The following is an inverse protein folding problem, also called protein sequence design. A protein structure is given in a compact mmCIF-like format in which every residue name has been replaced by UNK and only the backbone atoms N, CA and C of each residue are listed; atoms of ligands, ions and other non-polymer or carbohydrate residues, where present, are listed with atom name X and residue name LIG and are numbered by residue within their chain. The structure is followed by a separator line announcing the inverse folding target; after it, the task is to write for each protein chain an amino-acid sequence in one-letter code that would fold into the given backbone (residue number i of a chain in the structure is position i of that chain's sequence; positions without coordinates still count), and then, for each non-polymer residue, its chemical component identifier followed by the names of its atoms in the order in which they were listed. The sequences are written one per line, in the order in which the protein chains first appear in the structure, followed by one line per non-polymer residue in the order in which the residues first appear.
data_IF_663694603407
#
_entry.id   IF_663694603407
#
_cell.length_a   1.000
_cell.length_b   1.000
_cell.length_c   1.000
_cell.angle_alpha   90.00
_cell.angle_beta   90.00
_cell.angle_gamma   90.00
#
_symmetry.space_group_name_H-M   'P 1'
#
loop_
_entity.id
_entity.type
_entity.pdbx_description
1 polymer ?
#
# COMPACT_ATOMS: atom_id res chain seq x y z
N UNK A 1 4.46 -79.03 -17.60
CA UNK A 1 4.44 -79.05 -16.01
C UNK A 1 3.85 -77.67 -16.16
N UNK A 2 2.70 -77.13 -15.57
CA UNK A 2 2.09 -76.16 -14.77
C UNK A 2 3.22 -76.14 -13.64
N UNK A 3 3.63 -74.74 -12.99
CA UNK A 3 2.74 -73.48 -12.72
C UNK A 3 3.59 -72.91 -11.89
N UNK A 4 2.83 -71.59 -11.89
CA UNK A 4 3.12 -70.40 -10.37
C UNK A 4 4.10 -69.48 -10.45
N UNK A 5 3.85 -68.13 -11.44
CA UNK A 5 4.23 -67.06 -11.24
C UNK A 5 3.31 -66.28 -10.41
N UNK A 6 3.91 -66.06 -8.72
CA UNK A 6 3.14 -65.01 -7.89
C UNK A 6 3.53 -63.43 -8.29
N UNK A 7 2.51 -62.60 -8.85
CA UNK A 7 2.32 -61.39 -8.36
C UNK A 7 2.46 -60.79 -7.13
N UNK A 8 3.26 -59.58 -7.03
CA UNK A 8 3.00 -59.31 -5.68
C UNK A 8 2.75 -57.55 -6.18
N UNK A 9 1.75 -57.29 -5.75
CA UNK A 9 1.21 -55.92 -5.94
C UNK A 9 1.94 -55.13 -4.48
N UNK A 10 2.45 -54.15 -5.42
CA UNK A 10 2.94 -53.06 -4.69
C UNK A 10 2.04 -51.95 -4.48
N UNK A 11 1.19 -50.82 -3.78
CA UNK A 11 0.37 -50.46 -3.65
C UNK A 11 0.98 -48.69 -4.26
N UNK A 12 0.69 -48.84 -5.59
CA UNK A 12 0.93 -47.26 -5.97
C UNK A 12 0.14 -46.43 -5.04
N UNK A 13 0.72 -45.95 -4.32
CA UNK A 13 0.29 -44.83 -3.40
C UNK A 13 0.17 -43.10 -4.43
N UNK A 14 -1.76 -43.23 -4.94
CA UNK A 14 -1.78 -42.35 -5.37
C UNK A 14 -1.59 -40.63 -4.68
N UNK A 15 -0.72 -39.87 -5.31
CA UNK A 15 -0.85 -38.40 -5.21
C UNK A 15 -2.07 -37.59 -5.53
N UNK A 16 -3.04 -37.67 -4.62
CA UNK A 16 -4.02 -36.85 -4.85
C UNK A 16 -3.25 -35.06 -5.38
N UNK A 17 -3.33 -34.59 -6.38
CA UNK A 17 -3.02 -33.52 -6.65
C UNK A 17 -4.50 -32.84 -6.29
N UNK A 18 -4.76 -31.80 -5.82
CA UNK A 18 -6.26 -31.06 -5.60
C UNK A 18 -6.38 -29.50 -6.63
N UNK A 19 -6.57 -30.64 -7.89
CA UNK A 19 -6.52 -29.67 -8.80
C UNK A 19 -8.20 -28.82 -8.65
N UNK A 20 -8.53 -27.25 -9.00
CA UNK A 20 -9.56 -26.82 -8.93
C UNK A 20 -10.32 -27.43 -9.70
N UNK A 21 -11.66 -27.79 -9.42
CA UNK A 21 -12.93 -28.09 -10.11
C UNK A 21 -13.43 -27.26 -11.26
N UNK A 22 -13.30 -27.67 -12.30
CA UNK A 22 -14.17 -27.06 -13.99
C UNK A 22 -15.22 -27.78 -13.57
N UNK A 23 -16.12 -26.93 -12.86
CA UNK A 23 -17.86 -27.05 -12.34
C UNK A 23 -18.34 -26.39 -13.91
N UNK A 24 -17.98 -26.93 -15.35
CA UNK A 24 -18.88 -26.26 -16.51
C UNK A 24 -19.83 -27.36 -16.75
N UNK A 25 -20.71 -27.20 -16.08
CA UNK A 25 -21.98 -28.05 -16.47
C UNK A 25 -22.90 -27.25 -16.47
N UNK A 26 -23.78 -26.55 -17.47
CA UNK A 26 -24.14 -26.49 -18.07
C UNK A 26 -25.86 -26.25 -17.77
N UNK A 27 -25.81 -24.93 -16.93
CA UNK A 27 -26.77 -24.24 -16.43
C UNK A 27 -26.96 -22.75 -16.77
N UNK A 28 -27.04 -21.62 -17.60
CA UNK A 28 -26.80 -20.49 -17.36
C UNK A 28 -27.13 -20.09 -15.97
N UNK A 29 -26.17 -19.33 -15.98
CA UNK A 29 -26.12 -18.61 -14.03
C UNK A 29 -27.70 -17.99 -14.02
N UNK A 30 -28.34 -17.98 -13.00
CA UNK A 30 -29.90 -17.12 -12.95
C UNK A 30 -29.43 -15.71 -13.05
N UNK A 31 -29.87 -14.88 -13.78
CA UNK A 31 -29.45 -13.25 -14.17
C UNK A 31 -29.83 -12.41 -13.07
N UNK A 32 -29.96 -13.17 -11.43
CA UNK A 32 -30.32 -12.41 -10.46
C UNK A 32 -30.00 -12.74 -9.51
N UNK A 33 -28.49 -13.64 -9.19
CA UNK A 33 -27.63 -13.68 -8.37
C UNK A 33 -27.17 -12.22 -7.37
N UNK A 34 -28.12 -11.65 -6.66
CA UNK A 34 -27.19 -10.19 -6.39
C UNK A 34 -25.86 -10.46 -5.70
N UNK A 35 -25.63 -9.24 -5.66
CA UNK A 35 -23.79 -9.61 -4.99
C UNK A 35 -24.07 -10.43 -3.52
N UNK A 36 -23.04 -11.77 -3.96
CA UNK A 36 -23.34 -12.43 -2.57
C UNK A 36 -21.86 -12.03 -1.54
N UNK A 37 -22.21 -11.20 -0.53
CA UNK A 37 -21.07 -10.62 0.40
C UNK A 37 -21.15 -12.15 1.32
N UNK A 38 -19.47 -12.02 1.66
CA UNK A 38 -19.16 -13.28 2.25
C UNK A 38 -19.81 -13.27 3.83
N UNK A 39 -19.93 -13.73 4.52
CA UNK A 39 -21.01 -13.41 6.06
C UNK A 39 -20.03 -14.18 7.14
N UNK A 40 -18.79 -14.78 6.71
CA UNK A 40 -18.07 -15.06 7.96
C UNK A 40 -17.36 -14.12 8.61
N UNK A 41 -17.43 -14.34 9.93
CA UNK A 41 -16.92 -13.35 10.76
C UNK A 41 -15.06 -12.99 10.43
N UNK A 42 -14.99 -11.93 10.59
CA UNK A 42 -13.60 -10.83 10.62
C UNK A 42 -12.76 -12.30 10.93
N UNK A 43 -12.48 -12.96 11.73
CA UNK A 43 -11.39 -13.88 12.63
C UNK A 43 -11.15 -15.02 11.39
N UNK A 44 -11.97 -15.19 10.60
CA UNK A 44 -11.98 -16.34 9.27
C UNK A 44 -11.02 -15.34 8.42
N UNK A 45 -10.82 -14.08 8.47
CA UNK A 45 -10.06 -13.73 7.34
C UNK A 45 -8.47 -13.52 7.80
N UNK A 46 -7.04 -13.53 7.12
CA UNK A 46 -5.89 -12.84 7.51
C UNK A 46 -5.46 -11.70 6.52
N UNK A 47 -4.94 -10.73 7.52
CA UNK A 47 -4.56 -9.57 6.92
C UNK A 47 -3.45 -9.52 6.07
N UNK A 48 -3.50 -9.46 4.65
CA UNK A 48 -2.49 -9.51 4.00
C UNK A 48 -1.66 -8.26 3.63
N UNK A 49 -2.14 -6.98 3.91
CA UNK A 49 -1.89 -5.93 3.66
C UNK A 49 -2.53 -4.40 4.11
N UNK A 50 -1.96 -3.90 4.46
CA UNK A 50 -2.71 -2.30 5.41
C UNK A 50 -1.83 -1.02 4.66
N UNK A 51 -2.90 0.07 4.60
CA UNK A 51 -2.29 1.16 3.91
C UNK A 51 -3.25 2.26 4.38
N UNK A 52 -2.75 2.63 5.48
CA UNK A 52 -3.51 3.54 6.21
C UNK A 52 -3.10 5.14 5.92
N UNK A 53 -1.50 5.31 5.54
CA UNK A 53 -0.95 6.52 5.03
C UNK A 53 -0.24 5.91 3.88
N UNK A 54 -0.44 6.90 2.96
CA UNK A 54 0.69 6.43 1.37
C UNK A 54 1.87 6.59 1.83
N UNK A 55 2.65 5.46 0.92
CA UNK A 55 4.32 5.56 0.45
C UNK A 55 4.97 4.58 1.61
N UNK A 56 4.23 4.47 3.49
CA UNK A 56 4.78 3.78 4.26
C UNK A 56 5.09 2.55 4.21
N UNK A 57 3.78 1.44 3.76
CA UNK A 57 4.34 0.43 3.80
C UNK A 57 5.13 -0.44 2.14
N UNK A 58 4.82 0.98 1.47
CA UNK A 58 5.40 0.29 -0.20
C UNK A 58 7.10 0.66 0.00
N UNK A 59 7.13 2.28 0.39
CA UNK A 59 8.41 3.18 0.24
C UNK A 59 9.31 2.91 1.46
N UNK A 60 8.65 3.25 2.79
CA UNK A 60 9.24 3.21 3.70
C UNK A 60 9.41 1.98 4.98
N UNK A 61 8.58 1.41 4.86
CA UNK A 61 8.75 0.35 5.56
C UNK A 61 9.78 -0.92 4.67
N UNK A 62 11.07 -1.34 5.23
CA UNK A 62 12.05 -2.40 4.30
C UNK A 62 11.45 -3.62 4.29
N UNK A 63 12.44 -3.83 2.66
CA UNK A 63 11.48 -5.33 2.31
C UNK A 63 11.68 -6.26 3.44
N UNK A 64 12.19 -6.65 3.91
CA UNK A 64 12.38 -7.93 5.11
C UNK A 64 11.63 -8.07 6.12
N UNK A 65 11.18 -6.68 6.45
CA UNK A 65 9.34 -6.42 7.76
C UNK A 65 8.20 -5.87 6.80
N UNK A 66 8.06 -5.81 5.43
CA UNK A 66 6.82 -5.74 5.19
C UNK A 66 6.02 -6.64 5.15
N UNK A 67 6.21 -7.68 5.49
CA UNK A 67 4.91 -9.01 5.73
C UNK A 67 4.82 -8.59 7.17
N UNK A 68 5.78 -8.55 8.65
CA UNK A 68 5.05 -8.36 9.70
C UNK A 68 4.85 -6.91 9.55
N UNK A 69 5.26 -5.71 9.36
CA UNK A 69 4.24 -4.59 9.19
C UNK A 69 2.75 -4.51 8.75
N UNK A 70 2.67 -5.68 7.07
CA UNK A 70 1.32 -5.96 6.50
C UNK A 70 0.49 -6.81 7.61
N UNK A 71 0.88 -7.85 8.26
CA UNK A 71 0.04 -8.41 9.29
C UNK A 71 -0.39 -7.75 10.47
N UNK A 72 0.80 -6.61 11.15
CA UNK A 72 0.37 -6.18 12.46
C UNK A 72 -0.89 -5.08 12.54
N UNK A 73 -0.93 -5.03 13.47
CA UNK A 73 -2.55 -4.38 14.19
C UNK A 73 -2.07 -2.73 14.48
N UNK A 74 -2.74 -1.99 14.33
CA UNK A 74 -2.31 -0.29 14.80
C UNK A 74 -1.64 0.05 16.20
N UNK A 75 -2.17 -1.01 16.82
CA UNK A 75 -1.98 -0.94 18.52
C UNK A 75 -0.13 -1.08 18.49
N UNK A 76 0.23 -2.13 17.45
CA UNK A 76 1.70 -2.43 17.14
C UNK A 76 2.41 -1.05 16.80
N UNK A 77 1.71 -0.25 15.91
CA UNK A 77 2.44 0.49 15.67
C UNK A 77 3.03 1.72 16.42
N UNK A 78 1.69 1.92 17.28
CA UNK A 78 1.40 3.13 18.44
C UNK A 78 1.85 2.73 20.03
N UNK A 79 2.74 1.73 19.48
CA UNK A 79 3.88 0.45 20.40
C UNK A 79 4.89 1.25 20.04
N UNK A 80 5.41 1.47 18.86
CA UNK A 80 6.20 1.99 18.10
C UNK A 80 7.20 0.58 17.64
N UNK A 81 7.06 -0.05 17.21
CA UNK A 81 7.02 -1.72 16.58
C UNK A 81 8.38 -1.58 15.30
N UNK A 82 7.47 -0.44 14.86
CA UNK A 82 7.69 -0.24 13.54
C UNK A 82 8.94 1.13 13.21
N UNK A 83 9.19 1.80 14.10
CA UNK A 83 9.83 3.08 14.52
C UNK A 83 11.25 2.76 13.44
N UNK A 84 11.88 1.98 14.24
CA UNK A 84 13.46 1.87 14.39
C UNK A 84 13.75 1.51 12.65
N UNK A 85 12.67 1.09 11.86
CA UNK A 85 13.01 0.59 10.50
C UNK A 85 12.43 1.78 9.99
N UNK A 86 11.59 2.61 10.01
CA UNK A 86 10.67 4.25 9.32
C UNK A 86 12.57 4.82 9.74
N UNK A 87 13.23 4.77 10.76
CA UNK A 87 13.55 6.02 10.72
C UNK A 87 14.63 5.29 10.18
N UNK A 88 15.22 4.31 9.98
CA UNK A 88 16.56 3.62 9.14
C UNK A 88 16.14 3.95 7.62
N UNK A 89 15.25 3.88 7.06
CA UNK A 89 15.09 3.72 6.37
C UNK A 89 15.01 5.29 5.57
N UNK A 90 14.23 6.38 6.19
CA UNK A 90 14.05 7.52 5.98
C UNK A 90 15.64 8.48 5.98
N UNK A 91 16.56 7.71 7.05
CA UNK A 91 17.81 8.24 7.32
C UNK A 91 18.67 7.50 5.84
N UNK A 92 18.63 6.28 5.39
CA UNK A 92 18.68 6.34 3.73
C UNK A 92 18.42 7.56 3.40
N UNK A 93 17.14 7.85 2.71
CA UNK A 93 16.96 8.84 1.74
C UNK A 93 17.19 10.02 1.96
N UNK A 94 17.64 10.58 3.08
CA UNK A 94 18.96 12.03 3.52
C UNK A 94 19.89 11.23 2.90
N UNK A 95 20.61 10.61 3.23
CA UNK A 95 21.75 10.05 2.61
C UNK A 95 21.90 10.05 0.64
N UNK A 96 21.11 9.28 0.52
CA UNK A 96 20.88 9.71 -1.03
C UNK A 96 20.37 10.77 -1.66
N UNK A 97 20.05 11.44 -0.99
CA UNK A 97 18.98 12.54 -1.68
C UNK A 97 19.27 14.53 -0.45
N UNK A 98 19.79 14.38 -0.06
CA UNK A 98 20.12 15.96 0.94
C UNK A 98 21.24 16.81 0.16
N UNK A 99 22.32 15.86 0.04
CA UNK A 99 22.95 16.77 -1.48
C UNK A 99 22.46 17.41 -2.60
N UNK A 100 21.44 16.66 -3.18
CA UNK A 100 20.83 16.89 -4.24
C UNK A 100 19.56 17.47 -4.34
N UNK A 101 18.88 17.95 -3.00
CA UNK A 101 17.90 18.66 -2.19
C UNK A 101 18.67 19.91 -2.11
N UNK A 102 19.97 20.02 -1.32
CA UNK A 102 20.86 21.03 -0.94
C UNK A 102 21.28 21.79 -2.09
N UNK A 103 21.72 20.91 -3.16
CA UNK A 103 21.87 21.48 -4.67
C UNK A 103 20.64 22.32 -5.50
N UNK A 104 19.29 21.69 -5.37
CA UNK A 104 18.21 22.73 -5.76
C UNK A 104 17.91 23.52 -4.53
N UNK A 105 18.61 23.85 -3.86
CA UNK A 105 18.32 25.19 -2.98
C UNK A 105 17.33 25.03 -1.65
N UNK A 106 16.99 23.93 -1.54
CA UNK A 106 16.38 23.15 -0.57
C UNK A 106 17.15 22.88 0.92
N UNK A 107 16.37 22.65 2.12
CA UNK A 107 16.37 22.77 2.92
C UNK A 107 16.31 21.52 3.45
N UNK A 108 17.14 20.67 3.78
CA UNK A 108 16.95 18.78 4.31
C UNK A 108 16.56 19.74 6.02
N UNK A 109 16.23 18.95 6.70
CA UNK A 109 15.74 18.66 7.73
C UNK A 109 16.95 17.44 8.57
N UNK A 110 17.16 17.39 9.79
CA UNK A 110 17.80 16.15 10.39
C UNK A 110 17.21 15.14 10.17
N UNK A 111 17.11 13.80 10.35
CA UNK A 111 16.32 12.76 10.25
C UNK A 111 15.69 12.21 11.19
N UNK A 112 16.05 12.65 12.48
CA UNK A 112 15.36 12.55 13.44
C UNK A 112 14.11 13.70 13.64
N UNK A 113 14.36 14.79 13.47
CA UNK A 113 13.52 15.75 13.54
C UNK A 113 12.20 15.87 12.05
N UNK A 114 12.41 15.11 10.87
CA UNK A 114 11.91 15.28 10.11
C UNK A 114 10.41 13.31 10.80
N UNK A 115 11.44 12.49 11.25
CA UNK A 115 10.68 11.65 11.87
C UNK A 115 9.66 12.05 12.82
N UNK A 116 10.13 12.72 13.63
CA UNK A 116 8.47 13.34 14.20
C UNK A 116 8.16 14.16 14.55
N UNK A 117 8.21 14.86 13.01
CA UNK A 117 7.65 16.24 12.19
C UNK A 117 6.34 14.88 11.37
N UNK A 118 6.67 13.49 10.72
CA UNK A 118 5.91 12.82 10.22
C UNK A 118 5.01 11.92 11.37
N UNK A 119 5.78 11.59 12.42
CA UNK A 119 4.62 10.79 13.67
C UNK A 119 3.21 11.10 13.34
N UNK A 120 2.96 11.87 13.75
CA UNK A 120 1.53 12.31 13.95
C UNK A 120 0.06 11.68 12.68
N UNK A 121 1.38 11.39 11.81
CA UNK A 121 0.13 11.28 10.34
C UNK A 121 0.79 9.66 10.26
N UNK A 122 1.36 9.16 10.38
CA UNK A 122 2.48 7.84 10.27
C UNK A 122 2.29 6.79 11.39
N UNK A 123 1.76 7.29 12.46
CA UNK A 123 1.93 6.22 13.49
C UNK A 123 0.67 6.69 14.47
N UNK A 124 -0.38 5.83 14.93
CA UNK A 124 -0.79 4.86 14.06
C UNK A 124 -0.96 4.78 12.50
N UNK A 125 -0.79 3.76 11.68
CA UNK A 125 -1.28 3.86 10.53
C UNK A 125 -2.42 3.57 10.40
N UNK A 126 -3.30 4.44 10.45
CA UNK A 126 -4.68 4.72 10.11
C UNK A 126 -4.99 5.87 9.50
N UNK A 127 -6.20 5.81 8.61
CA UNK A 127 -6.90 7.15 7.55
C UNK A 127 -7.88 7.66 8.75
N UNK A 128 -7.12 9.04 8.87
CA UNK A 128 -7.92 9.57 10.18
C UNK A 128 -8.60 11.07 9.10
N UNK A 129 -9.72 10.61 9.44
CA UNK A 129 -11.28 11.78 8.72
C UNK A 129 -11.93 12.43 10.07
N UNK A 130 -11.77 13.77 9.64
CA UNK A 130 -12.46 14.79 10.25
C UNK A 130 -13.75 15.04 9.55
N UNK A 131 -14.90 14.66 9.36
CA UNK A 131 -15.97 15.16 8.41
C UNK A 131 -16.52 17.12 8.47
N UNK A 132 -15.83 17.33 9.71
CA UNK A 132 -16.06 18.92 9.79
C UNK A 132 -15.06 19.66 8.93
N UNK A 133 -14.17 18.82 8.64
CA UNK A 133 -12.82 19.18 8.15
C UNK A 133 -12.65 19.39 6.37
N UNK A 134 -12.37 20.06 5.54
CA UNK A 134 -12.68 20.07 3.87
C UNK A 134 -11.70 18.66 3.57
N UNK A 135 -12.63 17.67 3.00
CA UNK A 135 -11.60 16.45 2.20
C UNK A 135 -10.28 17.18 1.31
N UNK A 136 -9.36 16.24 1.43
CA UNK A 136 -7.84 16.15 0.96
C UNK A 136 -7.20 16.40 1.81
N UNK A 137 -5.74 15.47 1.32
CA UNK A 137 -4.96 15.14 1.62
C UNK A 137 -4.05 15.88 3.21
N UNK A 138 -4.06 15.52 4.49
CA UNK A 138 -4.41 14.52 5.12
C UNK A 138 -4.93 14.06 5.46
N UNK A 139 -6.61 14.66 5.49
CA UNK A 139 -8.37 14.42 5.58
C UNK A 139 -8.77 13.45 4.83
N UNK A 140 -8.02 12.44 4.30
CA UNK A 140 -8.45 11.36 2.91
C UNK A 140 -7.14 11.88 1.91
N UNK A 141 -8.01 11.84 0.63
CA UNK A 141 -7.28 12.42 -0.76
C UNK A 141 -8.08 12.63 -1.61
N UNK A 142 -8.40 13.45 -2.14
CA UNK A 142 -8.34 14.14 -3.80
C UNK A 142 -7.71 13.43 -4.88
N UNK A 143 -8.54 13.41 -5.95
CA UNK A 143 -7.70 12.57 -7.19
C UNK A 143 -6.62 13.52 -7.96
N UNK A 144 -6.37 14.81 -7.49
CA UNK A 144 -5.18 15.21 -8.02
C UNK A 144 -4.50 15.46 -6.63
N UNK A 145 -4.17 15.36 -5.56
CA UNK A 145 -3.54 15.34 -4.32
C UNK A 145 -2.24 14.83 -5.14
N UNK A 146 -1.23 15.57 -4.70
CA UNK A 146 0.13 15.24 -5.29
C UNK A 146 0.70 14.62 -3.68
N UNK A 147 0.03 13.36 -3.00
CA UNK A 147 0.21 12.71 -1.75
C UNK A 147 1.66 12.40 -1.98
N UNK A 148 2.64 11.78 -2.46
CA UNK A 148 4.00 11.32 -2.44
C UNK A 148 4.58 12.37 -2.49
N UNK A 149 4.51 13.73 -2.69
CA UNK A 149 5.38 14.42 -2.90
C UNK A 149 5.33 15.66 -1.81
N UNK A 150 4.58 15.45 -1.14
CA UNK A 150 3.69 16.12 0.17
C UNK A 150 4.32 14.91 1.07
N UNK A 151 4.00 14.16 1.16
CA UNK A 151 4.69 12.88 2.76
C UNK A 151 6.55 12.88 2.04
N UNK A 152 6.93 12.82 1.28
CA UNK A 152 8.30 12.86 0.33
C UNK A 152 9.03 14.57 1.43
N UNK A 153 8.01 15.61 1.29
CA UNK A 153 8.36 17.00 1.63
C UNK A 153 8.59 16.94 3.45
N UNK A 154 7.79 15.83 4.18
CA UNK A 154 7.61 16.18 5.36
C UNK A 154 8.54 14.89 5.72
N UNK A 155 9.12 14.11 5.02
CA UNK A 155 10.09 13.36 5.49
C UNK A 155 11.77 13.62 5.21
N UNK A 156 12.12 14.97 4.77
CA UNK A 156 13.11 14.79 3.86
C UNK A 156 13.38 16.77 4.33
N UNK A 157 12.04 17.30 4.08
CA UNK A 157 12.26 19.13 4.17
C UNK A 157 12.07 19.52 5.86
N UNK A 158 13.30 20.16 6.31
CA UNK A 158 13.13 21.53 7.02
C UNK A 158 11.69 22.45 7.04
N UNK A 159 10.05 21.49 7.41
CA UNK A 159 8.74 22.52 7.56
C UNK A 159 9.12 23.99 8.26
N UNK A 160 9.87 23.92 8.54
CA UNK A 160 10.07 25.67 9.43
C UNK A 160 10.58 26.30 8.08
N UNK A 161 11.38 26.03 7.03
CA UNK A 161 11.94 27.07 6.01
C UNK A 161 10.69 26.47 4.65
N UNK A 162 9.76 25.66 4.16
CA UNK A 162 9.53 25.06 2.95
C UNK A 162 8.30 24.63 3.65
N UNK A 163 7.58 25.22 2.95
CA UNK A 163 6.06 24.19 2.42
C UNK A 163 6.19 22.59 2.27
N UNK A 164 5.04 21.71 3.15
CA UNK A 164 4.74 20.74 2.81
C UNK A 164 4.29 20.36 1.53
N UNK A 165 3.98 21.71 0.38
CA UNK A 165 3.70 21.34 -0.93
C UNK A 165 4.69 21.61 -1.87
N UNK A 166 6.15 21.93 -1.13
CA UNK A 166 7.76 22.77 -1.90
C UNK A 166 8.00 21.45 -2.88
N UNK A 167 7.87 20.32 -3.01
CA UNK A 167 8.14 19.21 -3.76
C UNK A 167 7.28 18.77 -4.89
N UNK A 168 5.92 19.38 -4.45
CA UNK A 168 4.98 18.70 -5.52
C UNK A 168 5.25 20.47 -6.82
N UNK A 169 5.73 21.15 -6.25
CA UNK A 169 6.17 22.50 -7.27
C UNK A 169 7.21 22.79 -8.52
N UNK A 170 8.44 21.27 -7.87
CA UNK A 170 9.20 21.25 -9.11
C UNK A 170 8.96 20.75 -10.17
N UNK A 171 9.31 21.08 -11.52
CA UNK A 171 9.11 20.33 -12.72
C UNK A 171 9.33 18.75 -12.95
N UNK A 172 9.20 18.22 -11.73
CA UNK A 172 9.31 16.48 -11.93
C UNK A 172 7.66 15.83 -12.14
N UNK A 173 7.23 16.34 -12.52
CA UNK A 173 5.52 15.92 -12.13
C UNK A 173 5.26 15.81 -13.59
N UNK A 174 4.50 14.97 -14.10
CA UNK A 174 3.42 15.23 -15.71
C UNK A 174 2.60 16.38 -14.98
N UNK A 175 2.57 17.65 -15.96
CA UNK A 175 1.58 18.64 -15.78
C UNK A 175 -0.15 18.92 -15.90
N UNK A 176 -0.24 17.82 -16.18
CA UNK A 176 -1.87 17.40 -16.39
C UNK A 176 -1.75 16.10 -16.93
N UNK A 177 -3.11 15.55 -16.18
CA UNK A 177 -3.58 14.48 -16.93
C UNK A 177 -4.12 14.72 -18.78
N UNK A 178 -3.67 13.59 -18.94
CA UNK A 178 -4.19 13.63 -20.93
C UNK A 178 -5.68 13.73 -20.88
N UNK A 179 -6.69 13.63 -20.16
CA UNK A 179 -8.14 14.02 -20.03
C UNK A 179 -8.14 14.36 -18.58
N UNK A 180 -9.23 15.70 -18.65
CA UNK A 180 -9.42 15.98 -17.00
C UNK A 180 -10.60 15.72 -16.45
N UNK A 181 -10.64 15.21 -15.33
CA UNK A 181 -11.32 14.64 -14.11
C UNK A 181 -12.94 15.26 -14.50
N UNK A 182 -13.46 14.42 -14.63
CA UNK A 182 -14.92 14.63 -14.63
C UNK A 182 -15.68 15.53 -13.04
N UNK A 183 -16.39 16.63 -13.58
CA UNK A 183 -17.53 16.87 -12.44
C UNK A 183 -18.23 16.37 -11.43
N UNK A 184 -18.45 14.55 -12.15
CA UNK A 184 -19.96 13.80 -11.74
C UNK A 184 -18.95 12.53 -11.87
N UNK A 185 -19.74 11.68 -10.75
CA UNK A 185 -19.00 10.22 -11.38
C UNK A 185 -19.41 9.59 -12.23
N UNK A 186 -19.26 8.61 -13.09
CA UNK A 186 -17.38 8.54 -12.78
C UNK A 186 -16.55 9.39 -13.25
N UNK A 187 -15.72 10.03 -12.11
CA UNK A 187 -14.96 11.20 -12.28
C UNK A 187 -13.53 10.62 -12.73
N UNK A 188 -13.21 9.25 -13.16
CA UNK A 188 -11.79 8.83 -13.79
C UNK A 188 -12.58 8.55 -15.74
N UNK A 189 -11.36 9.57 -16.18
CA UNK A 189 -12.13 9.39 -17.81
C UNK A 189 -11.45 7.82 -17.97
N UNK A 190 -12.43 7.69 -19.46
CA UNK A 190 -12.43 6.25 -20.38
C UNK A 190 -11.07 5.53 -20.40
N UNK A 191 -11.02 4.07 -20.38
CA UNK A 191 -9.52 3.83 -21.10
C UNK A 191 -9.05 4.28 -22.04
N UNK A 192 -7.69 4.37 -22.41
CA UNK A 192 -7.89 4.76 -23.89
C UNK A 192 -7.46 3.15 -24.32
N UNK A 193 -8.29 3.44 -25.81
CA UNK A 193 -8.20 2.19 -26.81
C UNK A 193 -6.32 1.87 -27.30
N UNK A 194 -6.22 0.44 -27.59
CA UNK A 194 -5.20 0.14 -28.08
C UNK A 194 -5.14 0.07 -29.28
#
# INVERSE_FOLDING_TARGET
MRSHWKLILLPLAALAFVGCSDDDNGANPPEDEGFQFATDAPAAYRRVDRMGMPAIATAVISSGNKDAYNAADPTDDAAGDFVADITANVGGLHQALDDDLTGAGLTPCATGDCVSQAAPLVVPDVLRIDPSQPAGFPNGRGLADPVIDVTLAVVLLDLSVHGAGTLAGLPLNPPANDVAFASAFPYLAAPHSR
#
